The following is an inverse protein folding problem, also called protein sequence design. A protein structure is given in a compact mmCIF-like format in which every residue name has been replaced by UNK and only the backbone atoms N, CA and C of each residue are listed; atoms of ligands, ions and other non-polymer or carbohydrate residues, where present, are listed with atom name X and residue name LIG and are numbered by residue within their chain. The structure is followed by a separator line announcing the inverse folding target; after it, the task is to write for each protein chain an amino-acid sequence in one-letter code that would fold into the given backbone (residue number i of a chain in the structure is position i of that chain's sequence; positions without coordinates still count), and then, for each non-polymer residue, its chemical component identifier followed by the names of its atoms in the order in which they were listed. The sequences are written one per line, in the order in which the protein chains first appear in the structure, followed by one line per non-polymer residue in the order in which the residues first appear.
data_IF_928489908223
#
_entry.id   IF_928489908223
#
_cell.length_a   1.000
_cell.length_b   1.000
_cell.length_c   1.000
_cell.angle_alpha   90.00
_cell.angle_beta   90.00
_cell.angle_gamma   90.00
#
_symmetry.space_group_name_H-M   'P 1'
#
loop_
_entity.id
_entity.type
_entity.pdbx_description
1 polymer ?
#
# COMPACT_ATOMS: atom_id res chain seq x y z
N UNK A 1 -30.62 -16.68 -81.31
CA UNK A 1 -30.86 -15.86 -80.64
C UNK A 1 -31.54 -15.29 -79.49
N UNK A 2 -30.72 -16.10 -78.42
CA UNK A 2 -31.48 -15.97 -77.06
C UNK A 2 -30.42 -16.86 -76.21
N UNK A 3 -30.14 -15.95 -74.90
CA UNK A 3 -28.90 -16.20 -74.51
C UNK A 3 -27.74 -16.01 -73.71
N UNK A 4 -27.52 -14.91 -74.11
CA UNK A 4 -26.13 -14.30 -73.41
C UNK A 4 -26.06 -12.86 -72.41
N UNK A 5 -27.25 -12.54 -71.66
CA UNK A 5 -27.06 -11.57 -71.09
C UNK A 5 -27.60 -11.88 -69.39
N UNK A 6 -26.57 -12.78 -68.81
CA UNK A 6 -26.99 -12.76 -67.26
C UNK A 6 -25.60 -13.50 -66.51
N UNK A 7 -24.76 -12.93 -66.95
CA UNK A 7 -23.04 -13.23 -66.33
C UNK A 7 -22.10 -12.23 -65.97
N UNK A 8 -22.66 -11.18 -65.91
CA UNK A 8 -21.84 -9.95 -65.53
C UNK A 8 -22.39 -9.14 -64.49
N UNK A 9 -23.35 -9.41 -63.68
CA UNK A 9 -23.97 -8.71 -62.68
C UNK A 9 -23.76 -9.37 -61.61
N UNK A 10 -22.67 -10.13 -61.07
CA UNK A 10 -22.55 -10.77 -59.78
C UNK A 10 -21.12 -10.82 -59.54
N UNK A 11 -20.62 -10.20 -60.25
CA UNK A 11 -18.53 -9.66 -59.90
C UNK A 11 -18.44 -8.60 -59.51
N UNK A 12 -19.79 -7.27 -59.04
CA UNK A 12 -19.47 -6.18 -58.88
C UNK A 12 -19.24 -6.13 -58.01
N UNK A 13 -19.68 -6.97 -56.33
CA UNK A 13 -20.67 -6.77 -55.00
C UNK A 13 -19.38 -7.31 -54.13
N UNK A 14 -18.39 -7.86 -54.29
CA UNK A 14 -17.00 -8.71 -53.82
C UNK A 14 -16.11 -7.83 -53.02
N UNK A 15 -15.53 -6.32 -53.66
CA UNK A 15 -14.66 -5.49 -53.58
C UNK A 15 -15.14 -4.62 -52.06
N UNK A 16 -16.26 -5.32 -51.35
CA UNK A 16 -16.10 -4.47 -50.23
C UNK A 16 -14.54 -4.59 -49.37
N UNK A 17 -13.98 -3.99 -49.80
CA UNK A 17 -12.32 -3.41 -49.14
C UNK A 17 -12.34 -2.83 -47.40
N UNK A 18 -13.02 -3.72 -46.87
CA UNK A 18 -12.73 -3.11 -45.58
C UNK A 18 -11.29 -2.97 -45.11
N UNK A 19 -10.97 -1.84 -45.84
CA UNK A 19 -9.30 -0.76 -45.66
C UNK A 19 -9.78 -1.02 -44.05
N UNK A 20 -9.00 -1.85 -43.43
CA UNK A 20 -8.28 -1.76 -42.09
C UNK A 20 -7.87 0.09 -42.15
N UNK A 21 -8.34 0.96 -41.77
CA UNK A 21 -8.22 2.11 -41.52
C UNK A 21 -6.78 2.18 -40.26
N UNK A 22 -6.39 1.29 -39.83
CA UNK A 22 -5.54 1.59 -38.74
C UNK A 22 -4.30 0.81 -39.44
N UNK A 23 -3.97 0.04 -41.26
CA UNK A 23 -3.16 -1.09 -41.78
C UNK A 23 -1.58 0.30 -42.01
N UNK A 24 -1.91 1.57 -42.05
CA UNK A 24 -0.42 2.19 -41.85
C UNK A 24 -0.15 3.51 -40.74
N UNK A 25 -1.31 2.89 -39.89
CA UNK A 25 -1.03 4.00 -38.45
C UNK A 25 -0.24 3.46 -37.97
N UNK A 26 1.08 3.88 -37.25
CA UNK A 26 1.96 3.65 -36.88
C UNK A 26 1.70 4.66 -35.42
N UNK A 27 0.76 4.18 -33.53
CA UNK A 27 0.62 4.98 -33.10
C UNK A 27 1.47 5.11 -31.70
N UNK A 28 2.01 6.31 -31.24
CA UNK A 28 3.38 6.16 -30.44
C UNK A 28 2.71 5.89 -28.96
N UNK A 29 2.19 6.91 -28.96
CA UNK A 29 0.86 6.39 -27.64
C UNK A 29 -0.48 5.72 -28.06
N UNK A 30 -1.00 4.86 -27.68
CA UNK A 30 -2.38 4.41 -27.75
C UNK A 30 -2.60 3.44 -28.21
N UNK A 31 -4.05 3.30 -29.15
CA UNK A 31 -4.22 2.27 -30.15
C UNK A 31 -5.20 3.28 -31.05
N UNK A 32 -4.85 2.21 -32.35
CA UNK A 32 -5.46 3.07 -33.79
C UNK A 32 -7.28 2.53 -33.68
N UNK A 33 -7.83 3.50 -33.84
CA UNK A 33 -9.42 3.26 -34.00
C UNK A 33 -9.72 4.10 -34.82
N UNK A 34 -10.61 3.80 -35.91
CA UNK A 34 -11.11 4.12 -37.23
C UNK A 34 -9.73 4.84 -38.02
N UNK A 35 -8.92 4.98 -37.83
CA UNK A 35 -7.47 5.55 -38.36
C UNK A 35 -7.24 6.66 -37.54
N UNK A 36 -7.70 6.91 -36.09
CA UNK A 36 -7.00 7.43 -35.55
C UNK A 36 -6.16 7.08 -34.18
N UNK A 37 -5.16 7.53 -33.81
CA UNK A 37 -4.66 7.44 -32.38
C UNK A 37 -5.35 7.39 -31.37
N UNK A 38 -5.93 6.55 -30.62
CA UNK A 38 -6.96 6.90 -29.42
C UNK A 38 -5.94 6.55 -27.89
N UNK A 39 -5.24 7.89 -27.69
CA UNK A 39 -4.41 7.53 -26.47
C UNK A 39 -5.89 7.64 -24.74
N UNK A 40 -5.53 6.04 -24.32
CA UNK A 40 -6.74 6.01 -23.46
C UNK A 40 -6.13 6.52 -22.61
N UNK A 41 -5.43 7.51 -21.64
CA UNK A 41 -4.87 8.55 -20.73
C UNK A 41 -5.24 9.59 -21.57
N UNK A 42 -6.35 10.15 -22.42
CA UNK A 42 -6.04 11.71 -23.05
C UNK A 42 -7.55 12.59 -21.82
N UNK A 43 -8.08 11.60 -21.51
CA UNK A 43 -9.23 11.82 -20.42
C UNK A 43 -9.15 11.65 -18.59
N UNK A 44 -7.98 11.08 -18.12
CA UNK A 44 -8.15 10.84 -17.04
C UNK A 44 -7.03 11.36 -16.51
N UNK A 45 -7.65 12.09 -15.35
CA UNK A 45 -7.05 12.79 -14.28
C UNK A 45 -6.21 11.98 -12.95
N UNK A 46 -5.36 11.56 -13.01
CA UNK A 46 -4.15 10.73 -11.84
C UNK A 46 -4.47 11.46 -10.47
N UNK A 47 -5.30 12.82 -10.50
CA UNK A 47 -4.07 13.30 -9.07
C UNK A 47 -2.65 13.49 -9.10
N UNK A 48 -2.34 14.09 -7.18
CA UNK A 48 -1.41 14.67 -7.34
C UNK A 48 -0.14 13.13 -6.89
N UNK A 49 -0.34 12.09 -6.99
CA UNK A 49 0.36 10.95 -6.44
C UNK A 49 -0.06 9.39 -7.98
N UNK A 50 -0.16 10.33 -9.06
CA UNK A 50 -0.58 8.79 -9.77
C UNK A 50 -0.28 9.21 -11.23
N UNK A 51 0.23 7.90 -12.09
CA UNK A 51 0.45 8.49 -13.53
C UNK A 51 -0.84 7.18 -13.92
N UNK A 52 -1.17 7.82 -15.16
CA UNK A 52 -2.16 7.12 -16.13
C UNK A 52 -1.15 6.39 -16.77
N UNK A 53 -1.52 4.79 -16.80
CA UNK A 53 -1.01 3.73 -18.03
C UNK A 53 -2.37 3.01 -18.10
N UNK A 54 -2.87 2.66 -20.08
CA UNK A 54 -3.06 1.89 -19.97
C UNK A 54 -4.84 2.18 -20.06
N UNK A 55 -5.28 3.04 -19.53
CA UNK A 55 -6.48 3.59 -19.28
C UNK A 55 -6.57 3.78 -17.78
N UNK A 56 -5.72 3.66 -16.76
CA UNK A 56 -5.71 3.25 -15.66
C UNK A 56 -4.95 4.17 -14.58
N UNK A 57 -5.57 4.50 -13.48
CA UNK A 57 -4.08 5.30 -12.71
C UNK A 57 -3.34 4.20 -11.99
N UNK A 58 -2.20 4.15 -12.07
CA UNK A 58 -1.27 3.80 -10.85
C UNK A 58 -0.76 4.92 -10.10
N UNK A 59 -1.25 4.39 -8.61
CA UNK A 59 -0.64 5.61 -7.76
C UNK A 59 0.63 5.45 -7.48
N UNK A 60 1.26 6.36 -6.90
CA UNK A 60 2.57 6.19 -6.38
C UNK A 60 2.96 5.91 -5.17
N UNK A 61 3.75 5.58 -4.71
CA UNK A 61 3.94 4.91 -3.10
C UNK A 61 3.35 5.93 -2.58
N UNK A 62 2.73 5.79 -1.25
CA UNK A 62 2.09 6.49 -0.60
C UNK A 62 0.99 7.04 -0.54
N UNK A 63 0.60 7.17 -1.79
CA UNK A 63 -0.91 6.99 -2.18
C UNK A 63 -1.81 6.31 -2.62
N UNK A 64 -3.34 6.50 -2.20
CA UNK A 64 -4.32 5.51 -2.88
C UNK A 64 -5.60 6.10 -3.36
N UNK A 65 -6.22 5.33 -4.18
CA UNK A 65 -7.22 6.37 -5.14
C UNK A 65 -8.28 6.34 -4.20
N UNK A 66 -9.11 7.31 -5.01
CA UNK A 66 -9.86 8.39 -4.15
C UNK A 66 -11.32 7.57 -4.78
N UNK A 67 -12.60 8.50 -4.59
CA UNK A 67 -13.98 7.87 -4.90
C UNK A 67 -14.13 7.93 -6.54
N UNK A 68 -13.39 8.74 -7.05
CA UNK A 68 -13.05 9.10 -8.70
C UNK A 68 -12.08 7.92 -9.29
N UNK A 69 -11.43 7.75 -8.66
CA UNK A 69 -10.41 6.51 -9.41
C UNK A 69 -8.70 6.96 -9.02
N UNK A 70 -8.74 8.72 -8.71
CA UNK A 70 -7.27 9.01 -9.03
C UNK A 70 -6.98 9.22 -7.72
N UNK A 71 -5.52 8.95 -7.83
CA UNK A 71 -4.33 9.45 -6.73
C UNK A 71 -4.12 10.74 -5.56
N UNK A 72 -5.38 10.66 -4.72
CA UNK A 72 -5.31 11.91 -4.27
C UNK A 72 -4.98 12.18 -2.62
N UNK A 73 -5.15 10.28 -1.98
CA UNK A 73 -5.21 10.06 -0.50
C UNK A 73 -4.03 9.87 -0.16
N UNK A 74 -3.38 10.70 0.54
CA UNK A 74 -1.95 10.30 0.89
C UNK A 74 -2.37 9.49 2.00
N UNK A 75 -1.72 8.08 2.38
CA UNK A 75 -1.74 6.95 3.11
C UNK A 75 -1.56 7.39 4.18
N UNK A 76 -0.58 7.29 4.88
CA UNK A 76 -0.38 8.02 6.25
C UNK A 76 -0.91 9.02 6.64
N UNK A 77 -0.86 9.59 6.16
CA UNK A 77 -2.26 10.53 6.89
C UNK A 77 -3.43 10.00 7.64
N UNK A 78 -3.86 9.05 7.38
CA UNK A 78 -4.83 8.28 7.98
C UNK A 78 -4.25 7.91 9.14
N UNK A 79 -3.08 7.60 9.62
CA UNK A 79 -1.97 7.04 10.90
C UNK A 79 -1.91 8.07 11.83
N UNK A 80 -1.32 9.21 11.12
CA UNK A 80 -0.52 10.59 11.80
C UNK A 80 -1.78 11.12 12.95
N UNK A 81 -0.77 11.17 14.39
CA UNK A 81 -1.50 11.38 16.08
C UNK A 81 -0.59 10.51 17.05
N UNK A 82 -1.28 11.04 17.95
CA UNK A 82 -1.03 10.30 19.13
C UNK A 82 -2.47 9.12 19.46
N UNK A 83 -1.92 7.63 19.73
CA UNK A 83 -2.37 7.08 20.06
C UNK A 83 -2.50 6.21 21.76
N UNK A 84 -3.25 6.32 22.44
CA UNK A 84 -3.72 5.83 23.88
C UNK A 84 -3.43 4.23 24.05
N UNK A 85 -2.71 3.58 24.04
CA UNK A 85 -2.46 2.07 23.63
C UNK A 85 -2.34 1.63 25.07
N UNK A 86 -3.52 0.40 25.02
CA UNK A 86 -2.84 -0.80 26.04
C UNK A 86 -1.86 -2.38 25.06
N UNK A 87 -0.71 -2.22 25.45
CA UNK A 87 -0.35 -2.97 25.05
C UNK A 87 -0.08 -4.36 26.23
N UNK A 88 -0.23 -5.55 24.92
CA UNK A 88 -0.67 -7.37 26.21
C UNK A 88 0.47 -8.38 25.21
N UNK A 89 1.34 -8.77 26.13
CA UNK A 89 2.19 -9.64 25.59
C UNK A 89 2.59 -10.77 26.25
N UNK A 90 2.38 -11.76 25.52
CA UNK A 90 2.31 -13.59 25.85
C UNK A 90 3.74 -14.04 26.04
N UNK A 91 4.18 -14.49 27.21
CA UNK A 91 5.59 -15.19 27.19
C UNK A 91 5.93 -16.61 26.66
N UNK A 92 6.55 -16.67 25.68
CA UNK A 92 6.34 -17.71 25.25
C UNK A 92 6.93 -19.23 25.77
N UNK A 93 7.55 -18.79 26.59
CA UNK A 93 7.93 -19.91 27.43
C UNK A 93 6.50 -20.83 28.37
N UNK A 94 6.05 -20.15 29.28
CA UNK A 94 4.68 -20.35 30.05
C UNK A 94 3.18 -19.71 29.17
N UNK A 95 3.66 -18.87 28.70
CA UNK A 95 2.04 -18.04 28.14
C UNK A 95 1.83 -16.96 29.76
N UNK A 96 2.02 -17.06 30.31
CA UNK A 96 1.75 -15.60 30.83
C UNK A 96 1.81 -14.54 30.31
N UNK A 97 1.01 -13.61 30.24
CA UNK A 97 0.44 -12.54 29.97
C UNK A 97 0.74 -10.96 30.60
N UNK A 98 1.64 -10.29 30.57
CA UNK A 98 1.42 -9.16 30.77
C UNK A 98 1.01 -7.93 30.06
N UNK A 99 0.03 -6.75 30.75
CA UNK A 99 -0.12 -6.01 30.54
C UNK A 99 0.23 -4.55 30.63
N UNK A 100 0.36 -3.45 29.89
CA UNK A 100 1.19 -2.16 30.11
C UNK A 100 0.42 -1.25 29.17
N UNK A 101 0.12 0.04 30.07
CA UNK A 101 -0.57 1.37 29.20
C UNK A 101 0.46 2.20 28.80
N UNK A 102 1.29 2.93 27.34
CA UNK A 102 1.49 3.91 26.87
C UNK A 102 1.11 4.32 26.14
N UNK A 103 1.69 5.53 25.51
CA UNK A 103 1.00 6.19 24.09
C UNK A 103 2.39 5.81 22.86
N UNK A 104 1.20 6.11 21.91
CA UNK A 104 2.26 5.23 20.61
C UNK A 104 1.75 6.69 19.75
N UNK A 105 3.34 7.68 19.02
CA UNK A 105 3.20 8.61 18.52
C UNK A 105 3.48 8.40 16.88
N UNK A 106 2.70 8.70 15.81
CA UNK A 106 3.24 8.42 14.16
C UNK A 106 3.03 9.77 14.36
N UNK A 107 4.18 10.33 13.51
CA UNK A 107 4.71 11.24 12.88
C UNK A 107 4.99 10.92 11.44
N UNK A 108 4.97 12.20 10.31
CA UNK A 108 5.46 12.65 9.18
C UNK A 108 7.08 11.79 8.63
N UNK A 109 7.21 11.27 8.19
CA UNK A 109 8.81 10.92 7.25
C UNK A 109 8.77 11.79 6.52
N UNK A 110 9.99 11.69 5.95
CA UNK A 110 10.94 12.58 4.96
C UNK A 110 9.80 12.64 3.46
N UNK A 111 9.69 11.27 3.52
CA UNK A 111 8.53 10.78 2.42
C UNK A 111 7.05 10.48 2.20
N UNK A 112 6.48 10.29 1.87
CA UNK A 112 4.90 10.06 1.65
C UNK A 112 5.06 9.10 1.70
N UNK A 113 5.84 8.00 1.47
CA UNK A 113 5.69 6.61 1.25
C UNK A 113 6.29 6.20 2.30
N UNK A 114 6.00 6.76 3.63
CA UNK A 114 6.61 6.33 5.06
C UNK A 114 6.04 6.91 6.22
N UNK A 115 5.84 6.29 7.19
CA UNK A 115 6.01 7.61 8.31
C UNK A 115 6.92 6.97 9.42
N UNK A 116 7.04 8.12 10.86
CA UNK A 116 7.55 7.40 11.47
C UNK A 116 7.01 6.84 12.90
N UNK A 117 6.61 6.13 13.50
CA UNK A 117 6.40 5.28 14.76
C UNK A 117 7.23 5.22 15.54
N UNK A 118 6.95 5.66 17.14
CA UNK A 118 7.62 6.25 18.19
C UNK A 118 6.87 5.87 19.49
N UNK A 119 7.34 5.13 20.59
CA UNK A 119 6.99 4.49 22.01
C UNK A 119 5.86 2.95 21.41
N UNK A 120 6.42 2.35 21.03
CA UNK A 120 6.23 0.61 20.64
C UNK A 120 7.09 0.30 22.00
N UNK A 121 6.41 -0.46 22.89
CA UNK A 121 6.98 -0.99 23.90
C UNK A 121 7.14 0.04 24.89
N UNK A 122 7.03 -0.73 26.10
CA UNK A 122 7.55 0.25 27.40
C UNK A 122 7.84 1.18 27.73
N UNK A 123 9.25 0.66 27.20
CA UNK A 123 10.86 1.83 27.62
C UNK A 123 11.41 2.04 26.38
N UNK A 124 10.48 2.18 25.53
CA UNK A 124 11.39 2.79 23.73
C UNK A 124 10.70 4.66 23.52
N UNK A 125 10.56 5.19 24.82
CA UNK A 125 10.37 6.27 24.84
C UNK A 125 11.76 6.80 24.14
N UNK A 126 11.25 7.35 22.83
CA UNK A 126 12.76 7.37 21.83
C UNK A 126 13.14 7.20 20.99
N UNK A 127 12.63 5.84 20.58
CA UNK A 127 13.13 4.75 19.36
C UNK A 127 12.08 5.09 18.19
N UNK A 128 12.52 5.63 16.70
CA UNK A 128 11.55 6.22 16.22
C UNK A 128 11.84 4.50 14.86
N UNK A 129 10.69 4.38 14.47
CA UNK A 129 10.57 3.44 13.61
C UNK A 129 9.89 3.86 12.43
N UNK A 130 10.19 3.43 11.27
CA UNK A 130 9.49 3.97 9.60
C UNK A 130 9.28 2.61 9.34
N UNK A 131 7.75 2.84 9.41
CA UNK A 131 6.68 2.11 8.75
C UNK A 131 6.58 2.85 7.54
N UNK A 132 5.45 1.41 6.73
CA UNK A 132 4.98 1.71 5.49
C UNK A 132 3.67 2.08 5.37
N UNK A 133 2.77 2.99 5.31
CA UNK A 133 1.65 2.53 5.55
C UNK A 133 0.91 2.13 4.11
N UNK A 134 -0.52 1.32 4.15
CA UNK A 134 -1.10 0.83 2.86
C UNK A 134 -2.81 1.74 3.17
N UNK A 135 -4.01 1.08 3.14
CA UNK A 135 -5.11 2.04 3.09
C UNK A 135 -5.70 1.85 4.51
N UNK A 136 -5.73 0.44 4.96
CA UNK A 136 -5.94 0.37 6.75
C UNK A 136 -4.73 -0.16 7.41
N UNK A 137 -3.64 -0.20 6.49
CA UNK A 137 -2.28 -1.13 6.83
C UNK A 137 -1.64 -0.36 7.44
N UNK A 138 -0.50 -0.58 8.37
CA UNK A 138 0.91 -0.46 7.62
C UNK A 138 2.14 -1.58 8.30
N UNK A 139 2.96 -1.53 7.67
CA UNK A 139 4.28 -2.19 8.45
C UNK A 139 5.48 -1.69 8.55
N UNK A 140 6.21 -2.39 9.69
CA UNK A 140 7.64 -1.65 10.01
C UNK A 140 8.61 -3.48 9.93
N UNK A 141 9.36 -2.62 9.03
CA UNK A 141 10.55 -3.66 8.90
C UNK A 141 11.36 -3.95 9.83
N UNK A 142 11.83 -5.56 10.21
CA UNK A 142 12.45 -6.20 11.37
C UNK A 142 13.19 -5.11 11.75
N UNK A 143 13.51 -4.76 13.42
CA UNK A 143 13.93 -3.70 13.69
C UNK A 143 14.44 -4.48 15.42
N UNK A 144 15.61 -3.66 15.66
CA UNK A 144 15.57 -4.02 16.81
C UNK A 144 15.32 -2.87 18.19
N UNK A 145 14.49 -3.61 18.83
CA UNK A 145 14.24 -2.63 20.32
C UNK A 145 14.74 -2.95 21.27
N UNK A 146 15.26 -1.79 22.33
CA UNK A 146 15.48 -1.55 23.22
C UNK A 146 15.15 -1.67 24.60
N UNK A 147 14.64 -2.37 25.70
CA UNK A 147 13.93 -2.59 27.17
C UNK A 147 14.92 -2.73 27.83
N UNK A 148 14.19 -1.74 29.01
CA UNK A 148 15.38 -1.64 30.16
C UNK A 148 15.41 -3.10 31.00
N UNK A 149 16.00 -3.07 31.77
CA UNK A 149 16.53 -4.37 32.53
C UNK A 149 16.19 -4.75 33.77
N UNK A 150 15.74 -3.17 34.39
CA UNK A 150 15.09 -2.56 35.13
C UNK A 150 16.56 -2.36 36.57
N UNK A 151 17.37 -2.36 35.99
CA UNK A 151 18.67 -2.53 36.54
C UNK A 151 19.20 -1.34 35.82
N UNK A 152 19.45 -0.02 34.84
CA UNK A 152 19.65 0.43 34.25
C UNK A 152 20.60 0.08 32.93
N UNK A 153 20.11 -1.11 32.47
CA UNK A 153 20.91 -1.67 31.24
C UNK A 153 19.36 -1.59 30.37
N UNK A 154 20.29 -2.16 29.27
CA UNK A 154 19.28 -2.13 28.52
C UNK A 154 19.32 -3.49 27.23
N UNK A 155 18.33 -4.21 27.09
CA UNK A 155 18.02 -5.49 26.67
C UNK A 155 17.79 -5.33 25.27
N UNK A 156 18.74 -6.05 24.48
CA UNK A 156 17.93 -5.88 23.03
C UNK A 156 17.61 -6.53 22.34
N UNK A 157 15.99 -7.16 22.18
CA UNK A 157 15.51 -7.92 20.99
C UNK A 157 15.42 -7.52 19.97
N UNK A 158 15.15 -8.66 18.77
CA UNK A 158 14.92 -7.93 17.24
C UNK A 158 13.40 -8.16 17.31
N UNK A 159 12.45 -7.45 16.99
CA UNK A 159 11.02 -7.61 16.43
C UNK A 159 10.77 -6.94 15.07
N UNK A 160 9.86 -8.84 15.37
CA UNK A 160 9.61 -9.16 13.77
C UNK A 160 8.45 -9.19 13.48
N UNK A 161 8.14 -9.18 12.12
CA UNK A 161 5.74 -9.54 11.91
C UNK A 161 5.19 -8.25 12.60
N UNK A 162 6.16 -7.27 12.18
CA UNK A 162 5.80 -5.77 13.38
C UNK A 162 4.36 -5.94 11.94
N UNK A 163 3.00 -5.64 12.36
CA UNK A 163 2.01 -5.21 11.34
C UNK A 163 1.22 -4.43 12.32
N UNK A 164 0.21 -3.33 11.63
CA UNK A 164 -0.53 -2.38 12.00
C UNK A 164 -1.75 -2.53 11.46
N UNK A 165 -3.12 -2.06 11.98
CA UNK A 165 -4.42 -2.19 11.36
C UNK A 165 -5.47 -1.10 12.10
N UNK A 166 -5.58 -0.17 10.95
CA UNK A 166 -6.73 1.13 11.74
C UNK A 166 -7.76 0.69 11.09
N UNK A 167 -8.92 0.69 12.21
CA UNK A 167 -10.43 0.39 12.05
C UNK A 167 -11.16 1.52 12.97
N UNK A 168 -11.95 2.42 12.08
CA UNK A 168 -12.01 3.76 12.52
C UNK A 168 -10.90 4.48 13.13
N UNK A 169 -10.87 4.84 14.74
CA UNK A 169 -9.67 5.67 15.22
C UNK A 169 -9.10 4.59 16.10
N UNK A 170 -9.60 3.31 16.11
CA UNK A 170 -8.51 2.05 16.82
C UNK A 170 -7.85 1.68 16.06
N UNK A 171 -6.46 1.80 16.41
CA UNK A 171 -5.02 0.95 15.68
C UNK A 171 -4.49 -0.09 16.87
N UNK A 172 -4.40 -1.13 16.23
CA UNK A 172 -4.00 -2.13 16.36
C UNK A 172 -2.62 -2.78 15.82
N UNK A 173 -1.66 -3.15 16.84
CA UNK A 173 -0.43 -3.55 16.24
C UNK A 173 -0.01 -4.89 16.87
N UNK A 174 0.21 -5.55 16.13
CA UNK A 174 1.27 -7.12 16.74
C UNK A 174 2.40 -6.91 16.36
N UNK A 175 3.13 -7.45 17.10
CA UNK A 175 4.51 -7.87 17.33
C UNK A 175 5.32 -8.74 17.74
N UNK A 176 6.08 -9.53 17.27
CA UNK A 176 7.21 -10.55 17.53
C UNK A 176 8.12 -9.88 18.16
N UNK A 177 8.93 -10.39 19.83
CA UNK A 177 9.81 -10.23 20.11
C UNK A 177 10.72 -11.51 20.01
N UNK A 178 12.36 -11.48 19.74
CA UNK A 178 13.17 -12.57 19.75
C UNK A 178 14.30 -12.37 20.72
N UNK A 179 14.67 -12.90 21.15
CA UNK A 179 16.64 -13.17 21.93
C UNK A 179 17.49 -13.19 20.60
N UNK A 180 17.97 -12.13 20.85
CA UNK A 180 19.74 -11.77 19.97
C UNK A 180 20.48 -12.53 20.12
N UNK A 181 20.21 -13.29 21.22
CA UNK A 181 21.73 -14.17 21.37
C UNK A 181 21.28 -15.64 20.73
N UNK A 182 20.39 -15.52 20.96
CA UNK A 182 19.76 -17.20 20.65
C UNK A 182 18.28 -17.42 19.37
N UNK A 183 17.99 -16.05 19.10
CA UNK A 183 17.00 -16.61 17.85
C UNK A 183 15.96 -16.81 18.40
N UNK A 184 15.51 -17.12 19.43
CA UNK A 184 14.27 -17.71 20.37
C UNK A 184 13.30 -16.89 20.64
N UNK A 185 11.71 -17.00 19.92
CA UNK A 185 10.77 -16.33 20.20
C UNK A 185 10.79 -16.06 21.71
N UNK A 186 10.29 -15.32 22.28
CA UNK A 186 9.91 -14.46 23.60
C UNK A 186 8.93 -14.13 24.06
N UNK A 187 8.35 -13.31 23.16
CA UNK A 187 6.66 -12.99 23.48
C UNK A 187 6.08 -12.48 22.05
N UNK A 188 4.92 -12.82 21.92
CA UNK A 188 3.78 -12.12 21.01
C UNK A 188 2.96 -11.46 21.81
N UNK A 189 3.34 -9.51 21.26
CA UNK A 189 2.51 -8.73 21.89
C UNK A 189 1.65 -8.36 20.64
N UNK A 190 0.17 -7.90 21.73
CA UNK A 190 -0.42 -6.82 20.69
C UNK A 190 -0.66 -5.45 21.35
N UNK A 191 -0.29 -4.34 20.64
CA UNK A 191 -0.84 -2.95 21.34
C UNK A 191 -2.36 -2.89 20.47
N UNK A 192 -2.99 -2.08 21.32
CA UNK A 192 -4.64 -1.76 21.01
C UNK A 192 -4.96 -0.52 21.75
N UNK A 193 -5.27 0.49 20.53
CA UNK A 193 -5.61 1.56 21.57
C UNK A 193 -6.22 2.82 20.77
N UNK A 194 -6.83 3.93 21.08
CA UNK A 194 -8.18 5.00 20.47
C UNK A 194 -6.87 5.89 20.05
N UNK A 195 -7.16 6.67 18.70
CA UNK A 195 -6.57 8.32 18.63
C UNK A 195 -6.68 8.65 19.61
N UNK A 196 -6.13 9.87 20.26
CA UNK A 196 -6.43 10.93 21.27
C UNK A 196 -6.82 12.64 20.84
#
# INVERSE_FOLDING_TARGET
MKNLIILFLAVALAFSCNTDKCEDVVCTVGTCEDGICVDPCDSIDCGIGGTCSTGLCLCDAGYGQDSAGACNIELRANFIGNYSMTESCTDASDGTVYTVNHTVAITNATSVASMLVSGLGVDNAGTLFTATPSATTFTINDTQVSVDDGSGGSILFDAKNISATLTGVTLTINYDLYSVSSGALLYTCVDTGDKL
#
